data_IF_016930947818
#
_entry.id   IF_016930947818
#
_cell.length_a   1.000
_cell.length_b   1.000
_cell.length_c   1.000
_cell.angle_alpha   90.00
_cell.angle_beta   90.00
_cell.angle_gamma   90.00
#
_symmetry.space_group_name_H-M   'P 1'
#
loop_
_entity.id
_entity.type
_entity.pdbx_description
1 polymer ?
#
# COMPACT_ATOMS: atom_id res chain seq x y z
N UNK A 1 18.52 0.82 -12.09
CA UNK A 1 19.07 2.23 -12.05
C UNK A 1 18.53 3.15 -11.45
N UNK A 2 19.05 3.37 -11.09
CA UNK A 2 19.18 5.24 -10.24
C UNK A 2 19.77 6.22 -10.34
N UNK A 3 19.20 7.22 -10.79
CA UNK A 3 19.67 8.63 -11.12
C UNK A 3 19.36 9.73 -9.97
N UNK A 4 20.99 10.01 -9.73
CA UNK A 4 21.20 11.14 -8.38
C UNK A 4 20.30 12.21 -9.11
N UNK A 5 19.87 12.92 -8.00
CA UNK A 5 18.78 14.23 -8.86
C UNK A 5 19.53 15.42 -7.59
N UNK A 6 19.69 15.29 -7.30
CA UNK A 6 20.47 16.10 -5.67
C UNK A 6 21.53 15.58 -5.06
N UNK A 7 22.13 16.67 -4.43
CA UNK A 7 23.25 16.05 -3.29
C UNK A 7 23.38 17.03 -2.68
N UNK A 8 22.69 16.71 -1.27
CA UNK A 8 23.34 18.23 0.20
C UNK A 8 24.37 17.72 1.14
N UNK A 9 25.62 18.53 0.64
CA UNK A 9 26.42 18.13 1.60
C UNK A 9 25.88 18.57 3.31
N UNK A 10 25.95 17.83 4.06
CA UNK A 10 25.84 18.32 5.24
C UNK A 10 27.44 18.83 6.42
N UNK A 11 27.17 19.86 7.06
CA UNK A 11 28.65 20.36 8.07
C UNK A 11 29.54 19.39 8.17
N UNK A 12 28.89 18.28 8.77
CA UNK A 12 29.75 16.83 9.56
C UNK A 12 30.54 16.06 8.30
N UNK A 13 30.39 16.76 6.94
CA UNK A 13 30.95 15.72 6.03
C UNK A 13 30.02 14.52 5.47
N UNK A 14 28.83 14.23 5.89
CA UNK A 14 27.83 13.62 5.32
C UNK A 14 27.54 14.50 3.95
N UNK A 15 26.70 13.55 3.33
CA UNK A 15 25.91 13.64 1.77
C UNK A 15 24.32 12.91 1.91
N UNK A 16 23.18 14.15 2.20
CA UNK A 16 22.59 13.44 1.75
C UNK A 16 22.06 13.37 0.39
N UNK A 17 21.56 12.13 -0.41
CA UNK A 17 21.40 11.53 -1.77
C UNK A 17 20.18 11.52 -2.22
N UNK A 18 19.42 12.34 -3.05
CA UNK A 18 17.96 12.05 -3.61
C UNK A 18 18.38 11.68 -5.03
N UNK A 19 17.83 10.38 -4.82
CA UNK A 19 17.83 9.52 -6.25
C UNK A 19 16.60 9.40 -6.80
N UNK A 20 16.47 8.59 -7.88
CA UNK A 20 15.38 8.24 -9.03
C UNK A 20 15.30 7.14 -9.23
N UNK A 21 14.33 6.47 -9.36
CA UNK A 21 14.55 5.06 -10.52
C UNK A 21 13.95 5.50 -12.10
N UNK A 22 15.61 5.16 -12.45
CA UNK A 22 15.20 5.15 -13.64
C UNK A 22 14.60 4.36 -14.83
N UNK A 23 15.58 2.92 -14.64
CA UNK A 23 14.99 1.75 -15.51
C UNK A 23 15.53 0.52 -14.70
N UNK A 24 14.83 -0.72 -15.13
CA UNK A 24 15.40 -1.98 -14.42
C UNK A 24 16.28 -2.88 -15.10
N UNK A 25 16.78 -3.10 -14.53
CA UNK A 25 18.30 -3.74 -14.99
C UNK A 25 18.47 -5.67 -14.75
N UNK A 26 18.69 -6.24 -14.98
CA UNK A 26 19.24 -7.58 -14.99
C UNK A 26 20.68 -6.75 -14.54
N UNK A 27 21.36 -7.94 -13.74
CA UNK A 27 22.71 -8.14 -13.15
C UNK A 27 23.11 -9.37 -14.28
N UNK A 28 24.31 -9.35 -15.13
CA UNK A 28 24.82 -10.35 -15.75
C UNK A 28 25.98 -10.82 -15.25
N UNK A 29 26.55 -10.13 -14.42
CA UNK A 29 28.13 -10.39 -13.67
C UNK A 29 28.39 -9.18 -12.86
N UNK A 30 28.80 -9.57 -11.44
CA UNK A 30 29.70 -9.09 -10.24
C UNK A 30 30.90 -9.42 -10.58
N UNK A 31 31.33 -7.93 -9.61
CA UNK A 31 32.87 -7.76 -9.04
C UNK A 31 33.28 -6.76 -8.56
N UNK A 32 34.01 -6.54 -7.99
CA UNK A 32 34.63 -5.50 -6.91
C UNK A 32 35.82 -4.24 -8.00
N UNK A 33 35.67 -3.77 -7.39
CA UNK A 33 36.73 -2.33 -8.35
C UNK A 33 36.78 -1.43 -7.26
N UNK A 34 37.85 -1.08 -6.61
CA UNK A 34 38.71 0.02 -5.68
C UNK A 34 37.81 -0.29 -4.44
N UNK A 35 37.21 -1.33 -4.03
CA UNK A 35 36.57 -1.55 -3.02
C UNK A 35 34.93 -1.22 -3.51
N UNK A 36 34.47 -0.73 -4.20
CA UNK A 36 33.10 -0.77 -4.57
C UNK A 36 32.33 -2.36 -5.31
N UNK A 37 31.08 -2.94 -5.38
CA UNK A 37 30.84 -3.40 -6.02
C UNK A 37 30.37 -3.04 -6.67
N UNK A 38 30.83 -3.70 -8.48
CA UNK A 38 30.58 -3.29 -9.55
C UNK A 38 29.69 -4.47 -10.21
N UNK A 39 29.03 -4.38 -11.23
CA UNK A 39 28.37 -5.53 -11.84
C UNK A 39 28.30 -4.66 -13.69
N UNK A 40 28.20 -6.13 -13.89
CA UNK A 40 27.55 -5.66 -15.82
C UNK A 40 26.10 -5.92 -15.87
N UNK A 41 25.81 -4.79 -16.09
CA UNK A 41 23.83 -5.18 -15.79
C UNK A 41 23.73 -4.77 -17.48
N UNK A 42 22.48 -5.03 -18.02
CA UNK A 42 21.26 -5.63 -18.91
C UNK A 42 20.19 -4.58 -18.89
N UNK A 43 19.67 -3.71 -19.59
CA UNK A 43 18.63 -2.85 -19.59
C UNK A 43 17.10 -3.83 -19.74
N UNK A 44 16.48 -3.82 -18.90
CA UNK A 44 14.85 -4.94 -18.93
C UNK A 44 13.96 -3.56 -19.03
N UNK A 45 13.45 -3.43 -20.14
CA UNK A 45 11.82 -2.90 -20.57
C UNK A 45 10.84 -3.46 -20.61
N UNK A 46 9.55 -2.94 -20.55
CA UNK A 46 8.74 -3.39 -20.69
C UNK A 46 8.01 -3.93 -21.48
N UNK A 47 7.37 -5.12 -21.77
CA UNK A 47 6.51 -5.49 -23.51
C UNK A 47 5.44 -3.98 -23.71
N UNK A 48 5.88 -3.86 -25.23
CA UNK A 48 4.18 -3.09 -25.31
C UNK A 48 3.19 -3.87 -25.19
N UNK A 49 2.24 -3.62 -24.23
CA UNK A 49 1.10 -4.22 -24.28
C UNK A 49 -0.01 -3.91 -25.48
N UNK A 50 -0.53 -4.45 -26.60
CA UNK A 50 -1.37 -4.00 -27.13
C UNK A 50 -2.53 -3.42 -26.35
N UNK A 51 -3.15 -2.47 -26.31
CA UNK A 51 -4.50 -2.14 -25.00
C UNK A 51 -5.35 -2.92 -25.50
N UNK A 52 -5.57 -3.78 -26.34
CA UNK A 52 -6.49 -4.68 -26.63
C UNK A 52 -5.63 -6.39 -26.73
N UNK A 53 -6.01 -7.55 -25.95
CA UNK A 53 -5.45 -8.78 -26.31
C UNK A 53 -6.10 -8.88 -28.25
N UNK A 54 -5.18 -8.30 -29.19
CA UNK A 54 -5.21 -8.27 -31.07
C UNK A 54 -4.05 -8.70 -31.27
N UNK A 55 -3.62 -9.77 -30.24
CA UNK A 55 -2.53 -10.80 -30.86
C UNK A 55 -3.85 -11.80 -31.72
N UNK A 56 -4.19 -11.57 -33.09
CA UNK A 56 -4.76 -13.05 -33.66
C UNK A 56 -6.53 -12.56 -34.00
N UNK A 57 -6.70 -12.06 -34.62
CA UNK A 57 -7.90 -11.83 -35.72
C UNK A 57 -7.67 -12.99 -36.25
N UNK A 58 -8.30 -14.26 -35.89
CA UNK A 58 -8.93 -15.65 -36.93
C UNK A 58 -10.65 -15.53 -36.29
N UNK A 59 -10.84 -15.34 -37.30
CA UNK A 59 -12.66 -15.57 -37.29
C UNK A 59 -13.15 -16.74 -37.09
N UNK A 60 -14.05 -16.33 -35.91
CA UNK A 60 -15.24 -17.71 -35.64
C UNK A 60 -16.26 -16.80 -34.45
N UNK A 61 -17.60 -17.03 -34.90
CA UNK A 61 -18.67 -15.83 -34.11
C UNK A 61 -19.36 -16.74 -33.26
N UNK A 62 -18.78 -17.77 -32.72
CA UNK A 62 -19.87 -18.16 -31.42
C UNK A 62 -18.68 -18.10 -29.90
N UNK A 63 -17.70 -17.88 -29.93
CA UNK A 63 -16.38 -18.04 -29.03
C UNK A 63 -16.66 -16.48 -28.01
N UNK A 64 -17.29 -15.53 -28.30
CA UNK A 64 -17.70 -14.08 -27.88
C UNK A 64 -18.01 -14.04 -26.01
N UNK A 65 -18.47 -14.60 -25.61
CA UNK A 65 -19.23 -14.87 -24.27
C UNK A 65 -18.48 -15.36 -23.16
N UNK A 66 -17.61 -16.57 -23.93
CA UNK A 66 -16.51 -17.54 -23.15
C UNK A 66 -14.91 -16.51 -23.29
N UNK A 67 -14.63 -15.93 -24.05
CA UNK A 67 -13.46 -14.97 -24.20
C UNK A 67 -13.51 -14.41 -23.84
N UNK A 68 -14.51 -13.80 -22.83
CA UNK A 68 -14.92 -12.51 -22.28
C UNK A 68 -14.50 -12.84 -20.63
N UNK A 69 -14.82 -14.37 -20.87
CA UNK A 69 -14.59 -14.61 -18.91
C UNK A 69 -12.91 -15.30 -19.14
N UNK A 70 -12.42 -15.46 -20.18
CA UNK A 70 -11.07 -15.79 -20.50
C UNK A 70 -10.06 -15.05 -20.56
N UNK A 71 -10.68 -13.64 -20.88
CA UNK A 71 -10.12 -12.38 -21.04
C UNK A 71 -9.99 -11.85 -19.48
N UNK A 72 -9.36 -11.86 -18.86
CA UNK A 72 -9.31 -11.66 -17.30
C UNK A 72 -9.14 -9.80 -16.99
N UNK A 73 -9.10 -9.35 -15.85
CA UNK A 73 -9.50 -7.84 -15.67
C UNK A 73 -8.24 -7.37 -16.51
N UNK A 74 -8.53 -6.18 -17.12
CA UNK A 74 -8.14 -5.32 -17.94
C UNK A 74 -7.20 -4.14 -16.80
N UNK A 75 -5.90 -3.68 -17.77
CA UNK A 75 -5.41 -2.67 -17.07
C UNK A 75 -6.34 -1.62 -16.38
N UNK A 76 -7.07 -1.31 -17.31
CA UNK A 76 -8.04 0.05 -16.47
C UNK A 76 -8.70 -0.34 -15.41
N UNK A 77 -9.37 -1.81 -15.85
CA UNK A 77 -10.46 -2.27 -14.34
C UNK A 77 -9.10 -2.92 -13.02
N UNK A 78 -8.03 -2.86 -12.82
CA UNK A 78 -6.95 -3.26 -12.20
C UNK A 78 -6.86 -1.85 -11.31
N UNK A 79 -6.45 -1.07 -12.51
CA UNK A 79 -5.93 0.43 -11.78
C UNK A 79 -7.28 0.93 -11.27
N UNK A 80 -8.58 1.11 -11.56
CA UNK A 80 -9.81 1.20 -10.95
C UNK A 80 -9.85 0.68 -9.60
N UNK A 81 -9.35 -0.66 -9.52
CA UNK A 81 -9.33 -1.87 -8.04
C UNK A 81 -8.35 -0.95 -7.43
N UNK A 82 -7.25 -0.64 -7.61
CA UNK A 82 -6.19 0.12 -6.90
C UNK A 82 -7.11 1.46 -6.48
N UNK A 83 -7.15 2.42 -7.50
CA UNK A 83 -7.89 3.66 -6.80
C UNK A 83 -8.62 3.94 -5.55
N UNK A 84 -9.98 2.75 -6.05
CA UNK A 84 -10.64 2.41 -5.07
C UNK A 84 -10.28 2.15 -3.87
N UNK A 85 -9.15 1.27 -3.56
CA UNK A 85 -8.91 0.94 -2.31
C UNK A 85 -7.93 2.27 -1.82
N UNK A 86 -7.09 3.12 -2.58
CA UNK A 86 -6.48 4.15 -1.89
C UNK A 86 -7.18 5.38 -1.46
N UNK A 87 -8.93 5.58 -1.52
CA UNK A 87 -10.05 6.50 -1.64
C UNK A 87 -10.42 5.85 -0.51
N UNK A 88 -10.56 4.53 0.15
CA UNK A 88 -11.01 3.67 1.20
C UNK A 88 -9.84 4.34 2.54
N UNK A 89 -8.98 3.77 1.82
CA UNK A 89 -7.38 3.77 2.76
C UNK A 89 -7.63 5.18 3.53
N UNK A 90 -7.76 6.13 2.46
CA UNK A 90 -7.12 8.01 2.77
C UNK A 90 -8.33 8.19 4.02
N UNK A 91 -9.78 7.73 3.86
CA UNK A 91 -10.83 7.68 4.94
C UNK A 91 -10.87 6.78 6.02
N UNK A 92 -10.27 5.91 5.93
CA UNK A 92 -10.18 5.20 7.39
C UNK A 92 -9.10 4.77 7.65
N UNK A 93 -7.87 5.57 7.21
CA UNK A 93 -6.66 5.73 7.59
C UNK A 93 -5.40 6.27 8.15
N UNK A 94 -5.37 6.86 8.79
CA UNK A 94 -4.50 8.05 9.19
C UNK A 94 -3.15 7.96 8.75
N UNK A 95 -2.39 6.88 8.69
CA UNK A 95 -0.85 6.46 8.46
C UNK A 95 -0.80 6.20 7.42
N UNK A 96 -1.77 5.87 5.80
CA UNK A 96 -2.08 5.71 4.96
C UNK A 96 -1.44 7.26 4.44
N UNK A 97 -2.14 8.47 4.64
CA UNK A 97 -1.94 9.83 4.88
C UNK A 97 0.00 10.18 4.62
N UNK A 98 -0.15 9.72 6.06
CA UNK A 98 1.58 9.73 6.09
C UNK A 98 2.03 8.83 5.30
N UNK A 99 2.17 7.91 4.74
CA UNK A 99 2.68 7.33 3.70
C UNK A 99 2.68 7.85 2.21
N UNK A 100 1.61 8.53 2.20
CA UNK A 100 1.48 9.42 0.70
C UNK A 100 2.04 10.27 0.57
N UNK A 101 2.87 11.23 1.92
CA UNK A 101 2.98 12.18 2.17
C UNK A 101 4.54 12.16 1.86
N UNK A 102 5.18 10.79 2.31
CA UNK A 102 6.18 10.79 2.27
C UNK A 102 6.65 9.68 0.72
N UNK A 103 5.86 9.62 -0.20
CA UNK A 103 6.29 9.33 -1.88
C UNK A 103 6.08 10.93 -2.17
N UNK A 104 7.59 11.05 -2.92
CA UNK A 104 7.82 12.30 -3.32
C UNK A 104 7.30 12.55 -4.84
N UNK A 105 6.99 11.59 -4.98
CA UNK A 105 6.35 11.16 -6.50
C UNK A 105 5.20 11.19 -6.97
N UNK A 106 4.54 12.44 -7.58
CA UNK A 106 3.12 12.57 -8.08
C UNK A 106 2.71 11.23 -8.41
N UNK A 107 1.01 10.64 -8.69
CA UNK A 107 0.18 9.14 -9.29
C UNK A 107 0.46 9.27 -10.85
N UNK A 108 1.34 8.58 -10.95
CA UNK A 108 1.19 8.15 -12.69
C UNK A 108 -0.16 7.94 -13.28
N UNK A 109 0.19 8.32 -14.20
CA UNK A 109 -1.13 8.00 -15.54
C UNK A 109 -0.87 6.71 -16.26
N UNK A 110 0.55 6.32 -16.67
CA UNK A 110 0.96 4.82 -17.03
C UNK A 110 0.64 3.39 -16.39
N UNK A 111 -0.08 2.55 -17.07
CA UNK A 111 -0.28 1.25 -16.00
C UNK A 111 1.23 0.37 -15.67
N UNK A 112 2.50 1.14 -16.23
CA UNK A 112 3.87 0.57 -15.98
C UNK A 112 4.15 1.15 -15.30
N UNK A 113 4.49 2.65 -14.48
CA UNK A 113 5.02 3.63 -13.65
C UNK A 113 4.04 3.24 -12.97
N UNK A 114 2.41 3.41 -12.64
CA UNK A 114 1.71 3.18 -11.56
C UNK A 114 1.40 1.91 -10.82
N UNK A 115 2.03 1.00 -11.55
CA UNK A 115 2.34 -0.34 -10.87
C UNK A 115 3.63 -0.11 -9.83
N UNK A 116 4.29 0.12 -10.08
CA UNK A 116 5.50 0.38 -9.06
C UNK A 116 5.21 1.44 -8.13
N UNK A 117 4.32 2.61 -8.30
CA UNK A 117 3.83 3.70 -7.59
C UNK A 117 3.41 3.12 -6.33
N UNK A 118 2.19 1.96 -6.66
CA UNK A 118 1.29 0.98 -5.81
C UNK A 118 1.84 0.63 -4.95
N UNK A 119 2.96 -0.39 -5.70
CA UNK A 119 4.11 -1.43 -4.91
C UNK A 119 4.71 -0.29 -3.83
N UNK A 120 4.86 0.74 -4.10
CA UNK A 120 5.64 1.45 -2.86
C UNK A 120 5.11 1.87 -1.71
N UNK A 121 4.26 1.84 -2.55
CA UNK A 121 2.83 2.87 -1.16
C UNK A 121 2.08 1.65 -0.16
N UNK A 122 2.04 0.37 -0.87
CA UNK A 122 1.79 -0.82 0.17
C UNK A 122 2.92 -1.15 1.23
N UNK A 123 2.03 -1.36 2.31
CA UNK A 123 2.91 -1.83 3.51
C UNK A 123 3.15 -3.52 3.62
N UNK A 124 4.09 -3.95 2.68
CA UNK A 124 4.24 -5.22 2.58
C UNK A 124 5.46 -5.02 2.46
N UNK A 125 6.50 -6.33 2.92
CA UNK A 125 8.13 -6.48 2.73
C UNK A 125 8.41 -6.59 1.79
N UNK A 126 9.76 -5.63 1.87
CA UNK A 126 10.92 -4.84 0.60
C UNK A 126 10.85 -6.36 -0.34
N UNK A 127 11.05 -7.68 0.29
CA UNK A 127 11.58 -8.97 -0.97
C UNK A 127 10.17 -9.12 -1.70
N UNK A 128 8.93 -9.14 -0.91
CA UNK A 128 7.93 -9.73 -1.89
C UNK A 128 7.35 -7.99 -2.83
N UNK A 129 7.95 -6.80 -2.60
CA UNK A 129 7.46 -5.65 -3.54
C UNK A 129 9.17 -6.18 -5.29
N UNK A 130 10.36 -6.74 -4.24
CA UNK A 130 11.67 -7.02 -5.13
C UNK A 130 10.73 -8.06 -6.26
N UNK A 131 9.66 -8.98 -6.12
CA UNK A 131 8.87 -9.38 -6.83
C UNK A 131 8.28 -8.89 -8.45
N UNK A 132 7.89 -7.39 -8.14
CA UNK A 132 7.58 -6.73 -9.42
C UNK A 132 8.89 -6.57 -10.52
N UNK A 133 9.86 -6.53 -9.75
CA UNK A 133 11.35 -6.05 -10.90
C UNK A 133 11.67 -7.06 -11.88
N UNK A 134 11.64 -8.00 -11.79
CA UNK A 134 11.89 -9.11 -13.02
C UNK A 134 10.58 -9.06 -14.16
N UNK A 135 8.75 -8.45 -13.49
CA UNK A 135 7.91 -8.51 -14.21
C UNK A 135 7.60 -7.59 -15.32
N UNK A 136 7.73 -7.72 -16.84
CA UNK A 136 7.81 -7.17 -17.68
C UNK A 136 6.16 -6.68 -18.40
N UNK A 137 5.54 -7.40 -18.15
CA UNK A 137 3.92 -6.82 -18.13
C UNK A 137 3.74 -5.81 -16.88
N UNK A 138 2.91 -4.59 -17.39
CA UNK A 138 2.40 -4.08 -16.65
C UNK A 138 1.22 -4.77 -16.08
N UNK A 139 0.02 -5.25 -16.89
CA UNK A 139 -1.08 -6.14 -16.81
C UNK A 139 -0.65 -7.14 -15.33
N UNK A 140 0.19 -7.85 -15.57
CA UNK A 140 0.94 -8.99 -14.34
C UNK A 140 1.37 -8.37 -13.05
N UNK A 141 2.08 -7.21 -13.61
CA UNK A 141 2.19 -6.93 -12.05
C UNK A 141 1.27 -5.55 -10.94
N UNK A 142 0.27 -5.23 -12.15
CA UNK A 142 -1.16 -4.86 -11.23
C UNK A 142 -2.16 -5.90 -10.75
N UNK A 143 -1.85 -6.96 -11.45
CA UNK A 143 -2.62 -8.25 -11.18
C UNK A 143 -2.37 -8.52 -9.55
N UNK A 144 -0.54 -8.52 -9.64
CA UNK A 144 0.37 -8.89 -8.54
C UNK A 144 -0.37 -7.90 -7.37
N UNK A 145 -0.10 -6.59 -7.38
CA UNK A 145 -0.41 -5.53 -6.91
C UNK A 145 -2.13 -5.52 -6.58
N UNK A 146 -2.70 -5.91 -7.16
CA UNK A 146 -4.36 -6.36 -6.79
C UNK A 146 -4.24 -7.29 -5.43
N UNK A 147 -3.79 -8.42 -6.08
CA UNK A 147 -3.74 -9.63 -5.16
C UNK A 147 -3.25 -9.32 -4.08
N UNK A 148 -2.46 -8.63 -3.68
CA UNK A 148 -1.73 -8.23 -2.21
C UNK A 148 -2.20 -7.32 -1.56
N UNK A 149 -3.52 -6.16 -2.38
CA UNK A 149 -4.42 -5.77 -1.91
C UNK A 149 -5.74 -6.36 -1.24
N UNK A 150 -6.12 -7.43 -2.12
CA UNK A 150 -7.29 -8.62 -1.76
C UNK A 150 -6.58 -9.12 0.04
N UNK A 151 -5.52 -9.27 -0.21
CA UNK A 151 -4.69 -9.96 1.18
C UNK A 151 -4.93 -9.37 2.18
N UNK A 152 -4.64 -8.09 1.91
CA UNK A 152 -3.97 -6.99 3.08
C UNK A 152 -5.71 -6.95 3.76
N UNK A 153 -6.54 -6.62 3.16
CA UNK A 153 -7.92 -6.51 3.39
C UNK A 153 -8.69 -7.81 4.03
N UNK A 154 -8.28 -8.98 3.78
CA UNK A 154 -8.68 -10.27 4.34
C UNK A 154 -7.99 -10.52 5.60
N UNK A 155 -7.05 -9.94 5.47
CA UNK A 155 -5.45 -9.99 6.69
C UNK A 155 -6.61 -8.95 8.26
N UNK A 156 -6.87 -7.93 7.69
CA UNK A 156 -7.73 -6.49 8.39
C UNK A 156 -8.99 -7.19 8.62
N UNK A 157 -9.85 -7.82 8.12
CA UNK A 157 -10.44 -8.33 8.57
C UNK A 157 -10.63 -9.60 9.54
N UNK A 158 -10.27 -10.19 8.88
CA UNK A 158 -9.28 -11.47 9.99
C UNK A 158 -8.92 -10.79 11.54
N UNK A 159 -8.15 -10.16 11.46
CA UNK A 159 -7.57 -9.42 12.96
C UNK A 159 -8.94 -8.88 13.61
N UNK A 160 -9.59 -7.72 12.76
CA UNK A 160 -10.48 -7.13 13.27
C UNK A 160 -11.73 -8.11 13.88
N UNK A 161 -12.35 -9.18 12.84
CA UNK A 161 -12.85 -10.15 13.64
C UNK A 161 -12.42 -11.49 14.69
N UNK A 162 -11.50 -11.37 14.87
CA UNK A 162 -10.68 -11.61 16.34
C UNK A 162 -10.56 -10.78 17.38
N UNK A 163 -10.18 -9.31 17.26
CA UNK A 163 -10.42 -8.74 18.13
C UNK A 163 -11.92 -9.02 18.68
N UNK A 164 -11.42 -8.95 20.19
CA UNK A 164 -13.30 -8.85 20.80
C UNK A 164 -14.22 -7.71 20.22
N UNK A 165 -15.24 -8.07 20.53
CA UNK A 165 -16.24 -6.92 20.48
C UNK A 165 -15.66 -5.56 21.07
N UNK A 166 -15.33 -5.59 22.58
CA UNK A 166 -15.11 -4.49 23.30
C UNK A 166 -13.77 -3.80 22.19
N UNK A 167 -13.17 -4.46 22.02
CA UNK A 167 -11.76 -3.78 21.60
C UNK A 167 -11.97 -3.14 20.29
N UNK A 168 -12.87 -3.58 19.37
CA UNK A 168 -13.84 -2.44 17.68
C UNK A 168 -14.83 -1.32 18.88
N UNK A 169 -15.57 -1.47 20.13
CA UNK A 169 -15.79 -0.77 20.92
C UNK A 169 -14.71 0.19 21.94
N UNK A 170 -13.43 -0.15 22.12
CA UNK A 170 -12.47 0.49 22.48
C UNK A 170 -12.07 1.81 21.50
N UNK A 171 -11.93 0.92 20.20
CA UNK A 171 -11.22 1.84 18.61
C UNK A 171 -12.22 2.69 18.82
N UNK A 172 -13.44 2.48 18.66
CA UNK A 172 -14.42 3.77 18.55
C UNK A 172 -14.18 4.53 19.65
N UNK A 173 -14.36 4.35 20.62
CA UNK A 173 -14.01 5.30 21.90
C UNK A 173 -12.94 6.03 21.91
N UNK A 174 -11.85 5.26 21.62
CA UNK A 174 -10.39 6.03 21.62
C UNK A 174 -10.93 6.84 20.18
N UNK A 175 -11.01 7.19 18.92
CA UNK A 175 -11.27 7.45 17.61
C UNK A 175 -12.17 8.81 18.43
N UNK A 176 -13.45 8.31 19.05
CA UNK A 176 -14.47 9.42 19.34
C UNK A 176 -13.77 10.69 20.53
N UNK A 177 -13.28 10.07 21.12
CA UNK A 177 -12.42 10.77 22.21
C UNK A 177 -10.86 11.59 21.12
N UNK A 178 -10.56 11.30 20.47
CA UNK A 178 -9.73 11.37 19.90
C UNK A 178 -10.01 13.06 19.37
N UNK A 179 -11.42 12.84 18.54
CA UNK A 179 -11.97 13.70 17.95
C UNK A 179 -12.42 14.68 18.88
N UNK A 180 -12.66 14.32 20.13
CA UNK A 180 -13.45 15.40 21.12
C UNK A 180 -12.11 16.51 22.21
N UNK A 181 -11.23 15.52 21.60
CA UNK A 181 -9.38 16.09 22.20
C UNK A 181 -9.03 17.29 21.49
N UNK A 182 -9.34 16.69 20.08
CA UNK A 182 -8.69 17.82 19.15
C UNK A 182 -9.59 19.30 19.13
N UNK A 183 -11.47 18.79 19.29
CA UNK A 183 -12.21 19.94 19.30
C UNK A 183 -12.36 20.97 20.40
N UNK A 184 -11.67 20.66 21.57
CA UNK A 184 -11.23 21.92 22.36
C UNK A 184 -12.21 22.16 23.07
N UNK A 185 -13.54 21.31 23.30
CA UNK A 185 -14.60 21.64 24.14
C UNK A 185 -15.19 19.93 24.61
N UNK A 186 -14.69 20.06 25.70
CA UNK A 186 -15.36 18.93 26.23
C UNK A 186 -15.92 19.31 27.27
N UNK A 187 -17.51 19.15 27.26
CA UNK A 187 -18.34 19.49 27.87
C UNK A 187 -18.28 18.82 29.38
N UNK A 188 -18.16 19.45 30.81
CA UNK A 188 -17.87 18.90 32.16
C UNK A 188 -19.22 18.16 32.26
N UNK A 189 -20.15 17.07 31.82
CA UNK A 189 -20.80 16.26 31.85
C UNK A 189 -20.66 14.93 30.86
N UNK A 190 -19.44 15.07 30.00
CA UNK A 190 -18.93 13.87 29.54
C UNK A 190 -17.57 13.51 30.25
N UNK A 191 -17.09 14.32 31.29
CA UNK A 191 -15.63 13.82 32.42
C UNK A 191 -16.76 13.15 33.96
N UNK A 192 -17.82 13.52 33.71
CA UNK A 192 -18.52 13.30 34.83
C UNK A 192 -19.17 11.84 34.18
N UNK A 193 -19.36 11.64 33.42
CA UNK A 193 -19.97 10.10 32.77
C UNK A 193 -18.74 9.44 32.80
N UNK A 194 -17.49 9.95 32.13
CA UNK A 194 -16.77 9.16 32.38
C UNK A 194 -16.25 8.62 33.90
N UNK A 195 -16.32 9.46 34.48
CA UNK A 195 -15.64 9.04 36.08
C UNK A 195 -17.05 8.40 36.63
N UNK A 196 -18.40 8.81 36.32
CA UNK A 196 -19.71 7.52 36.49
C UNK A 196 -19.16 5.98 36.02
N UNK A 197 -19.18 5.85 35.07
CA UNK A 197 -18.31 4.14 34.02
C UNK A 197 -17.58 3.83 34.95
N UNK A 198 -16.22 4.76 35.36
CA UNK A 198 -15.11 4.15 36.00
C UNK A 198 -15.75 3.49 37.39
N UNK A 199 -16.13 4.77 37.70
CA UNK A 199 -16.34 4.35 39.45
C UNK A 199 -17.26 2.89 39.40
N UNK A 200 -18.05 3.06 38.64
CA UNK A 200 -19.38 2.12 38.45
C UNK A 200 -18.67 0.74 37.92
N UNK A 201 -17.39 0.96 37.32
CA UNK A 201 -16.65 -0.42 36.80
C UNK A 201 -15.79 -0.65 38.13
N UNK A 202 -14.70 0.02 38.92
CA UNK A 202 -14.47 0.15 40.43
C UNK A 202 -15.62 -0.89 41.31
N UNK A 203 -16.61 -0.51 41.45
CA UNK A 203 -17.63 -0.91 42.32
C UNK A 203 -17.93 -2.63 41.68
N UNK A 204 -18.17 -2.89 40.42
CA UNK A 204 -19.22 -4.57 40.47
C UNK A 204 -17.60 -5.22 40.58
N UNK A 205 -16.23 -4.96 40.23
CA UNK A 205 -14.89 -5.51 40.61
C UNK A 205 -14.52 -5.89 41.58
N UNK A 206 -14.85 -4.74 42.60
CA UNK A 206 -14.83 -5.06 43.61
C UNK A 206 -15.60 -6.09 45.01
N UNK A 207 -16.40 -5.84 44.06
CA UNK A 207 -18.05 -6.91 44.59
C UNK A 207 -17.77 -8.54 44.45
N UNK A 208 -16.71 -8.68 43.52
CA UNK A 208 -16.53 -10.11 43.16
C UNK A 208 -15.55 -10.68 43.96
N UNK A 209 -14.45 -9.75 44.71
CA UNK A 209 -13.36 -10.12 45.54
C UNK A 209 -14.03 -10.10 47.01
N UNK A 210 -15.09 -9.82 47.57
CA UNK A 210 -15.75 -9.92 48.84
C UNK A 210 -16.75 -11.41 49.32
N UNK A 211 -16.77 -12.09 48.23
CA UNK A 211 -17.13 -14.02 48.26
C UNK A 211 -16.23 -15.00 48.57
#
# INVERSE_FOLDING_TARGET
MLEIRSVQMLPDGRAVVETWGAWRFRIVERGTRDGYVVARVERVDDFVEDEDGEGAERRDGEGAVVRRRARGRTNAELMATCHTFLRELREGTPWVVNQLSQVHVPMPADPGAFSFWMGALLPIDEHEKAKLLPIRSARLRLRLVVHWIEQLQSNWARSYASASRLQVVLWWLRRLLMRTLLAGTLPYAFVVALVAVYVAQALVLGAEHAS
#
